data_IF_425045356402
#
_entry.id   IF_425045356402
#
_cell.length_a   1.000
_cell.length_b   1.000
_cell.length_c   1.000
_cell.angle_alpha   90.00
_cell.angle_beta   90.00
_cell.angle_gamma   90.00
#
_symmetry.space_group_name_H-M   'P 1'
#
loop_
_entity.id
_entity.type
_entity.pdbx_description
1 polymer ?
#
# COMPACT_ATOMS: atom_id res chain seq x y z
N UNK A 1 8.31 25.73 -25.50
CA UNK A 1 8.45 24.84 -26.29
C UNK A 1 7.28 23.46 -26.49
N UNK A 2 6.55 23.05 -27.81
CA UNK A 2 6.38 21.80 -27.37
C UNK A 2 7.02 20.36 -27.21
N UNK A 3 6.94 20.08 -25.82
CA UNK A 3 7.21 19.02 -25.60
C UNK A 3 6.52 17.70 -26.22
N UNK A 4 7.49 17.26 -27.35
CA UNK A 4 7.28 16.33 -28.11
C UNK A 4 7.69 15.44 -27.27
N UNK A 5 6.54 14.68 -27.08
CA UNK A 5 6.69 13.55 -25.80
C UNK A 5 6.76 12.14 -26.61
N UNK A 6 6.41 12.15 -28.06
CA UNK A 6 5.51 11.02 -28.88
C UNK A 6 7.54 10.51 -29.49
N UNK A 7 7.00 9.53 -29.80
CA UNK A 7 8.63 8.95 -30.47
C UNK A 7 8.37 9.66 -31.94
N UNK A 8 9.60 9.44 -32.72
CA UNK A 8 9.68 9.29 -34.34
C UNK A 8 8.80 8.51 -34.26
N UNK A 9 8.46 7.34 -34.36
CA UNK A 9 7.68 5.91 -34.48
C UNK A 9 6.17 6.25 -34.33
N UNK A 10 5.92 6.61 -33.37
CA UNK A 10 4.75 7.26 -32.56
C UNK A 10 3.92 8.05 -34.33
N UNK A 11 4.91 9.27 -34.28
CA UNK A 11 4.83 10.38 -35.13
C UNK A 11 3.99 9.93 -36.56
N UNK A 12 5.37 9.05 -37.04
CA UNK A 12 5.31 8.67 -37.98
C UNK A 12 3.59 7.25 -38.26
N UNK A 13 3.75 6.84 -37.17
CA UNK A 13 2.15 5.51 -37.10
C UNK A 13 0.88 6.23 -37.28
N UNK A 14 1.09 7.97 -36.02
CA UNK A 14 -0.37 8.29 -36.09
C UNK A 14 -0.86 9.24 -37.82
N UNK A 15 -2.63 8.37 -37.74
CA UNK A 15 -2.96 8.70 -39.09
C UNK A 15 -2.50 7.92 -40.61
N UNK A 16 -2.11 7.10 -40.14
CA UNK A 16 -1.06 6.44 -41.25
C UNK A 16 -1.03 4.67 -41.23
N UNK A 17 -0.66 4.01 -42.33
CA UNK A 17 -0.60 2.63 -41.99
C UNK A 17 1.08 2.22 -41.87
N UNK A 18 1.26 1.44 -40.79
CA UNK A 18 2.45 0.94 -40.06
C UNK A 18 2.62 -0.39 -40.90
N UNK A 19 1.62 -0.93 -41.61
CA UNK A 19 2.14 -2.14 -42.06
C UNK A 19 0.82 -2.84 -42.89
N UNK A 20 0.64 -4.53 -43.69
CA UNK A 20 -0.26 -4.53 -43.98
C UNK A 20 -1.22 -4.66 -43.36
N UNK A 21 -2.43 -4.45 -42.97
CA UNK A 21 -3.61 -4.78 -41.79
C UNK A 21 -3.96 -6.69 -42.05
N UNK A 22 -4.25 -7.04 -41.07
CA UNK A 22 -4.64 -8.42 -40.57
C UNK A 22 -6.32 -8.45 -41.82
N UNK A 23 -6.43 -9.93 -41.45
CA UNK A 23 -7.78 -10.20 -42.13
C UNK A 23 -8.54 -9.96 -41.16
N UNK A 24 -8.92 -10.01 -40.08
CA UNK A 24 -9.70 -9.23 -39.14
C UNK A 24 -10.05 -7.95 -39.11
N UNK A 25 -8.71 -7.26 -39.06
CA UNK A 25 -8.57 -5.64 -39.30
C UNK A 25 -8.92 -5.51 -40.87
N UNK A 26 -8.88 -5.92 -41.77
CA UNK A 26 -9.60 -6.03 -43.10
C UNK A 26 -11.47 -6.38 -43.67
N UNK A 27 -11.58 -7.38 -42.39
CA UNK A 27 -12.83 -7.68 -42.37
C UNK A 27 -13.72 -6.34 -41.54
N UNK A 28 -13.14 -6.29 -40.73
CA UNK A 28 -13.54 -5.22 -39.81
C UNK A 28 -13.72 -3.48 -40.30
N UNK A 29 -13.16 -3.12 -40.70
CA UNK A 29 -13.12 -1.67 -41.30
C UNK A 29 -12.87 -1.20 -43.21
N UNK A 30 -12.33 -2.18 -43.36
CA UNK A 30 -12.07 -2.37 -45.00
C UNK A 30 -13.48 -3.16 -45.81
N UNK A 31 -14.90 -3.72 -44.93
CA UNK A 31 -16.22 -4.83 -45.73
C UNK A 31 -16.86 -3.55 -45.99
N UNK A 32 -17.70 -3.69 -47.01
CA UNK A 32 -18.04 -2.83 -47.61
C UNK A 32 -19.31 -3.64 -47.43
N UNK A 33 -20.52 -3.26 -46.83
CA UNK A 33 -22.23 -3.38 -46.51
C UNK A 33 -22.81 -3.02 -47.85
N UNK A 34 -24.22 -3.47 -47.96
CA UNK A 34 -24.99 -2.82 -48.99
C UNK A 34 -25.23 -1.60 -49.15
N UNK A 35 -25.10 -0.41 -47.87
CA UNK A 35 -25.34 0.63 -47.83
C UNK A 35 -24.10 1.36 -48.00
N UNK A 36 -22.89 0.87 -47.93
CA UNK A 36 -21.52 0.99 -48.69
C UNK A 36 -21.53 0.82 -49.78
N UNK A 37 -22.08 -0.08 -50.59
CA UNK A 37 -22.13 -0.31 -51.77
C UNK A 37 -22.91 0.32 -53.05
N UNK A 38 -24.14 0.63 -52.09
CA UNK A 38 -25.14 1.59 -52.79
C UNK A 38 -24.52 3.51 -52.80
N UNK A 39 -24.13 3.43 -51.56
CA UNK A 39 -23.57 5.12 -51.94
C UNK A 39 -22.09 5.32 -52.70
N UNK A 40 -21.57 4.26 -53.00
CA UNK A 40 -20.32 4.32 -53.31
C UNK A 40 -20.65 4.17 -54.92
N UNK A 41 -21.85 3.37 -55.28
CA UNK A 41 -22.57 3.38 -56.82
C UNK A 41 -22.87 4.62 -57.49
N UNK A 42 -23.10 5.67 -56.74
CA UNK A 42 -23.29 6.53 -56.94
C UNK A 42 -21.62 7.79 -57.27
N UNK A 43 -20.98 6.94 -57.54
CA UNK A 43 -19.75 7.98 -58.07
C UNK A 43 -19.20 7.22 -59.37
N UNK A 44 -19.17 8.09 -60.50
CA UNK A 44 -18.55 7.70 -61.80
C UNK A 44 -17.72 7.44 -62.19
N UNK A 45 -17.42 6.69 -62.57
CA UNK A 45 -16.14 5.78 -63.05
C UNK A 45 -15.44 4.83 -61.71
N UNK A 46 -14.36 3.67 -61.93
CA UNK A 46 -14.06 2.83 -61.65
C UNK A 46 -12.73 3.33 -60.18
N UNK A 47 -12.19 4.26 -60.56
CA UNK A 47 -11.49 5.20 -60.15
C UNK A 47 -11.85 5.60 -59.25
N UNK A 48 -12.94 6.38 -59.26
CA UNK A 48 -13.89 7.17 -57.99
C UNK A 48 -14.15 6.00 -56.88
N UNK A 49 -14.95 5.09 -57.53
CA UNK A 49 -15.75 3.73 -56.84
C UNK A 49 -14.85 3.55 -56.10
N UNK A 50 -13.40 2.91 -56.49
CA UNK A 50 -12.49 2.53 -55.74
C UNK A 50 -11.83 3.71 -54.72
N UNK A 51 -11.43 4.65 -54.82
CA UNK A 51 -10.81 5.45 -54.18
C UNK A 51 -11.66 5.97 -52.93
N UNK A 52 -13.65 6.21 -53.07
CA UNK A 52 -14.07 6.72 -52.10
C UNK A 52 -14.23 5.59 -51.16
N UNK A 53 -14.63 4.34 -51.59
CA UNK A 53 -14.55 3.21 -51.03
C UNK A 53 -13.03 3.24 -49.81
N UNK A 54 -11.84 3.34 -50.81
CA UNK A 54 -10.74 3.39 -49.54
C UNK A 54 -10.41 4.13 -48.84
N UNK A 55 -11.35 5.83 -48.94
CA UNK A 55 -10.82 6.76 -47.86
C UNK A 55 -12.48 6.03 -46.93
N UNK A 56 -13.63 5.78 -47.18
CA UNK A 56 -14.02 5.13 -46.40
C UNK A 56 -13.06 4.28 -45.28
N UNK A 57 -12.80 3.40 -45.68
CA UNK A 57 -12.03 2.31 -44.94
C UNK A 57 -11.02 3.12 -44.58
N UNK A 58 -10.33 3.91 -44.64
CA UNK A 58 -8.73 5.15 -43.88
C UNK A 58 -9.92 5.30 -42.86
N UNK A 59 -10.87 6.38 -43.19
CA UNK A 59 -11.44 6.91 -42.28
C UNK A 59 -11.63 6.70 -40.58
N UNK A 60 -12.37 4.58 -41.16
CA UNK A 60 -12.72 3.76 -40.15
C UNK A 60 -11.54 3.14 -39.11
N UNK A 61 -10.60 2.73 -39.99
CA UNK A 61 -9.31 2.47 -39.90
C UNK A 61 -8.35 3.03 -39.07
N UNK A 62 -7.87 4.38 -39.83
CA UNK A 62 -6.85 5.03 -39.26
C UNK A 62 -7.54 6.87 -38.66
N UNK A 63 -8.56 6.64 -38.62
CA UNK A 63 -9.24 7.95 -38.35
C UNK A 63 -9.19 9.38 -38.93
N UNK A 64 -8.59 9.19 -39.97
CA UNK A 64 -8.23 10.20 -41.15
C UNK A 64 -8.63 10.00 -42.46
N UNK A 65 -8.61 11.02 -43.39
CA UNK A 65 -8.52 11.10 -45.10
C UNK A 65 -7.16 10.93 -45.17
N UNK A 66 -6.65 10.30 -46.06
CA UNK A 66 -5.44 10.51 -46.44
C UNK A 66 -5.57 11.01 -48.29
N UNK A 67 -4.69 11.81 -47.78
CA UNK A 67 -4.03 12.91 -49.68
C UNK A 67 -3.56 11.60 -50.38
N UNK A 68 -2.35 11.44 -49.76
CA UNK A 68 -1.84 10.22 -51.20
C UNK A 68 -2.06 8.46 -50.91
N UNK A 69 -3.01 8.31 -51.91
CA UNK A 69 -3.22 7.14 -51.99
C UNK A 69 -2.47 6.17 -52.05
N UNK A 70 -0.84 6.48 -52.57
CA UNK A 70 0.28 5.28 -52.74
C UNK A 70 0.51 4.59 -50.97
N UNK A 71 0.25 5.10 -50.32
CA UNK A 71 0.46 5.29 -48.62
C UNK A 71 -0.09 3.86 -48.25
N UNK A 72 -1.23 3.72 -49.29
CA UNK A 72 -2.31 2.55 -48.50
C UNK A 72 -2.17 0.62 -49.07
N UNK A 73 -1.79 0.22 -48.60
CA UNK A 73 -1.06 -1.07 -48.69
C UNK A 73 -1.65 -1.91 -49.62
N UNK A 74 -1.06 -2.64 -51.06
CA UNK A 74 -1.74 -3.54 -51.85
C UNK A 74 -3.07 -4.35 -51.47
N UNK A 75 -2.38 -5.30 -50.07
CA UNK A 75 -3.54 -5.96 -49.48
C UNK A 75 -5.16 -5.02 -49.22
N UNK A 76 -5.16 -3.86 -48.66
CA UNK A 76 -6.21 -3.02 -48.58
C UNK A 76 -6.76 -2.78 -49.99
N UNK A 77 -5.77 -2.41 -50.81
CA UNK A 77 -6.48 -2.05 -52.30
C UNK A 77 -7.14 -2.77 -52.81
N UNK A 78 -6.24 -4.36 -52.63
CA UNK A 78 -7.09 -5.50 -53.62
C UNK A 78 -8.46 -5.88 -53.21
N UNK A 79 -8.25 -6.08 -51.40
CA UNK A 79 -9.67 -6.08 -50.93
C UNK A 79 -10.57 -5.48 -51.38
N UNK A 80 -10.47 -4.23 -51.21
CA UNK A 80 -11.41 -3.33 -51.76
C UNK A 80 -11.69 -3.53 -52.70
N UNK A 81 -11.15 -3.62 -53.95
CA UNK A 81 -11.19 -3.81 -55.44
C UNK A 81 -12.51 -4.94 -55.61
N UNK A 82 -12.08 -6.00 -54.84
CA UNK A 82 -12.42 -7.26 -55.12
C UNK A 82 -14.11 -7.36 -54.48
N UNK A 83 -14.38 -6.24 -53.43
CA UNK A 83 -15.86 -6.28 -53.09
C UNK A 83 -16.80 -5.59 -54.46
N UNK A 84 -16.32 -4.34 -55.05
CA UNK A 84 -16.69 -3.94 -56.16
C UNK A 84 -16.96 -4.20 -57.67
N UNK A 85 -16.54 -5.69 -57.66
CA UNK A 85 -15.74 -6.20 -58.74
C UNK A 85 -14.71 -5.78 -60.17
N UNK A 86 -13.95 -5.04 -59.10
CA UNK A 86 -12.94 -4.07 -60.19
C UNK A 86 -11.50 -4.89 -60.27
N UNK A 87 -11.21 -5.45 -61.36
CA UNK A 87 -10.39 -5.99 -61.45
C UNK A 87 -9.09 -5.03 -61.71
N UNK A 88 -8.84 -4.06 -62.20
CA UNK A 88 -7.96 -3.51 -62.54
C UNK A 88 -7.68 -2.22 -61.48
N UNK A 89 -6.67 -2.54 -60.65
CA UNK A 89 -6.56 -1.93 -59.37
C UNK A 89 -5.68 0.03 -60.39
N UNK A 90 -4.90 -0.05 -61.07
CA UNK A 90 -4.21 1.00 -61.71
C UNK A 90 -4.75 2.06 -61.75
N UNK A 91 -6.49 1.93 -61.98
CA UNK A 91 -7.51 2.58 -62.31
C UNK A 91 -6.96 3.78 -60.71
N UNK A 92 -7.11 3.73 -59.76
CA UNK A 92 -6.76 4.19 -58.67
C UNK A 92 -5.43 5.41 -58.55
N UNK A 93 -4.50 5.56 -59.75
CA UNK A 93 -3.83 6.57 -60.45
C UNK A 93 -4.47 7.79 -60.89
N UNK A 94 -5.93 7.55 -61.57
CA UNK A 94 -6.55 8.45 -62.16
C UNK A 94 -7.16 8.97 -60.77
N UNK A 95 -7.46 8.54 -59.31
CA UNK A 95 -8.03 8.91 -58.71
C UNK A 95 -7.54 10.49 -57.94
N UNK A 96 -8.19 11.36 -58.17
CA UNK A 96 -7.94 12.48 -56.88
C UNK A 96 -7.00 13.71 -57.92
N UNK A 97 -6.58 13.18 -58.81
CA UNK A 97 -6.41 14.23 -60.10
C UNK A 97 -6.51 15.31 -60.03
N UNK A 98 -7.84 15.51 -60.13
CA UNK A 98 -8.73 17.09 -59.67
C UNK A 98 -8.29 16.75 -58.01
N UNK A 99 -8.04 17.48 -57.06
CA UNK A 99 -8.24 18.14 -55.52
C UNK A 99 -9.30 17.84 -55.45
N UNK A 100 -10.01 18.99 -55.79
CA UNK A 100 -11.29 18.96 -55.63
C UNK A 100 -12.39 17.33 -55.45
N UNK A 101 -12.48 17.05 -56.46
CA UNK A 101 -12.98 15.54 -56.20
C UNK A 101 -12.83 14.98 -54.65
N UNK A 102 -11.41 15.16 -54.22
CA UNK A 102 -10.74 14.23 -53.14
C UNK A 102 -11.68 14.99 -51.78
N UNK A 103 -11.83 16.38 -52.29
CA UNK A 103 -12.32 17.41 -50.61
C UNK A 103 -13.89 17.23 -50.90
N UNK A 104 -14.50 16.74 -52.37
CA UNK A 104 -15.67 16.04 -52.22
C UNK A 104 -16.32 14.90 -51.92
N UNK A 105 -15.52 14.23 -52.08
CA UNK A 105 -15.74 12.48 -51.60
C UNK A 105 -15.38 12.93 -50.01
N UNK A 106 -14.50 13.51 -49.36
CA UNK A 106 -14.41 13.28 -47.78
C UNK A 106 -15.29 14.32 -47.43
N UNK A 107 -16.28 15.29 -48.26
CA UNK A 107 -17.43 15.95 -47.40
C UNK A 107 -18.49 14.94 -47.53
N UNK A 108 -18.83 14.01 -48.84
CA UNK A 108 -19.81 13.26 -49.03
C UNK A 108 -19.75 12.02 -47.94
N UNK A 109 -18.57 11.61 -47.94
CA UNK A 109 -18.29 10.47 -46.51
C UNK A 109 -18.73 11.18 -44.81
N UNK A 110 -18.35 12.22 -44.51
CA UNK A 110 -18.73 13.01 -43.45
C UNK A 110 -20.40 13.25 -43.21
N UNK A 111 -20.91 13.62 -44.30
CA UNK A 111 -22.52 13.55 -44.61
C UNK A 111 -22.91 12.58 -43.97
N UNK A 112 -22.45 11.62 -45.16
CA UNK A 112 -23.53 10.62 -45.15
C UNK A 112 -22.78 9.50 -43.73
N UNK A 113 -21.77 9.37 -43.10
CA UNK A 113 -21.56 8.49 -41.68
C UNK A 113 -21.14 9.12 -40.56
N UNK A 114 -21.88 10.61 -40.77
CA UNK A 114 -22.02 11.34 -39.55
C UNK A 114 -20.40 11.44 -38.96
N UNK A 115 -19.10 11.52 -39.73
CA UNK A 115 -18.19 11.82 -39.37
C UNK A 115 -17.95 13.59 -39.23
N UNK A 116 -17.23 14.33 -38.01
CA UNK A 116 -17.42 15.66 -37.61
C UNK A 116 -15.63 16.18 -37.85
N UNK A 117 -15.57 16.84 -37.72
CA UNK A 117 -14.06 17.78 -37.98
C UNK A 117 -13.79 18.13 -36.45
N UNK A 118 -12.65 18.19 -36.69
CA UNK A 118 -12.00 18.18 -35.04
C UNK A 118 -12.42 20.19 -34.33
N UNK A 119 -13.51 20.26 -34.13
CA UNK A 119 -13.58 21.41 -34.05
C UNK A 119 -14.77 21.98 -32.39
N UNK A 120 -15.02 23.10 -32.15
CA UNK A 120 -16.13 23.32 -31.51
C UNK A 120 -17.06 22.40 -31.30
N UNK A 121 -17.76 21.77 -30.46
CA UNK A 121 -17.73 21.74 -29.16
C UNK A 121 -16.94 20.42 -28.99
N UNK A 122 -16.44 19.73 -30.13
CA UNK A 122 -15.40 18.42 -29.37
C UNK A 122 -14.32 18.83 -28.97
N UNK A 123 -13.75 19.65 -29.27
CA UNK A 123 -12.15 20.50 -28.73
C UNK A 123 -12.11 20.51 -27.52
N UNK A 124 -13.67 21.44 -26.77
CA UNK A 124 -14.14 21.47 -25.31
C UNK A 124 -14.43 20.30 -25.00
N UNK A 125 -15.24 19.61 -25.73
CA UNK A 125 -15.36 18.17 -24.92
C UNK A 125 -13.92 16.76 -24.12
N UNK A 126 -13.20 17.25 -25.44
CA UNK A 126 -11.89 16.30 -25.13
C UNK A 126 -11.09 17.25 -24.16
N UNK A 127 -10.53 18.58 -24.21
CA UNK A 127 -10.16 19.22 -23.30
C UNK A 127 -10.83 19.26 -22.05
N UNK A 128 -12.29 19.35 -21.52
CA UNK A 128 -12.70 18.74 -20.39
C UNK A 128 -12.43 17.41 -19.68
N UNK A 129 -12.15 16.28 -20.69
CA UNK A 129 -12.09 15.07 -20.58
C UNK A 129 -10.57 15.16 -19.56
N UNK A 130 -10.13 15.62 -20.80
CA UNK A 130 -7.98 15.42 -20.55
C UNK A 130 -7.71 16.07 -18.99
N UNK A 131 -8.74 16.89 -18.95
CA UNK A 131 -7.99 17.87 -17.86
C UNK A 131 -8.98 17.45 -16.55
N UNK A 132 -9.56 16.60 -16.28
CA UNK A 132 -10.76 15.71 -15.18
C UNK A 132 -9.71 14.77 -14.87
N UNK A 133 -9.28 14.29 -15.93
CA UNK A 133 -7.72 13.08 -15.66
C UNK A 133 -6.47 13.77 -15.17
N UNK A 134 -6.08 15.19 -15.94
CA UNK A 134 -5.07 15.43 -15.79
C UNK A 134 -4.71 16.30 -13.85
N UNK A 135 -6.27 16.51 -13.74
CA UNK A 135 -6.34 17.17 -12.54
C UNK A 135 -6.18 15.48 -11.43
N UNK A 136 -6.75 14.80 -11.57
CA UNK A 136 -7.09 13.89 -10.72
C UNK A 136 -5.32 12.54 -10.74
N UNK A 137 -4.56 12.61 -11.95
CA UNK A 137 -3.52 12.03 -11.76
C UNK A 137 -2.16 12.54 -12.65
N UNK A 138 -1.04 12.01 -12.17
CA UNK A 138 0.03 12.36 -13.17
C UNK A 138 0.54 11.58 -14.12
N UNK A 139 -0.81 11.27 -15.65
CA UNK A 139 -0.57 10.03 -16.07
C UNK A 139 0.63 11.07 -17.07
N UNK A 140 1.29 9.52 -17.90
CA UNK A 140 2.10 9.54 -18.86
C UNK A 140 1.65 10.59 -19.97
N UNK A 141 2.20 11.88 -20.95
CA UNK A 141 0.99 12.07 -21.75
C UNK A 141 1.25 11.30 -23.02
N UNK A 142 1.90 10.35 -23.73
CA UNK A 142 1.54 9.48 -24.15
C UNK A 142 0.25 8.62 -23.94
N UNK A 143 0.00 8.17 -22.94
CA UNK A 143 -1.70 7.70 -22.57
C UNK A 143 -2.42 8.58 -22.66
N UNK A 144 -2.13 9.83 -22.56
CA UNK A 144 -3.70 10.60 -22.92
C UNK A 144 -3.73 10.85 -24.41
N UNK A 145 -2.53 10.65 -24.66
CA UNK A 145 -2.42 10.57 -26.41
C UNK A 145 -2.95 9.18 -26.79
N UNK A 146 -3.11 8.43 -26.34
CA UNK A 146 -3.93 7.35 -27.29
C UNK A 146 -5.14 7.48 -26.38
N UNK A 147 -5.43 8.27 -25.62
CA UNK A 147 -6.92 7.89 -24.91
C UNK A 147 -7.82 9.05 -25.29
N UNK A 148 -7.03 10.07 -25.98
CA UNK A 148 -7.47 10.92 -27.07
C UNK A 148 -7.97 9.81 -28.28
N UNK A 149 -6.79 9.97 -28.83
CA UNK A 149 -7.08 9.20 -30.28
C UNK A 149 -8.42 8.09 -30.08
N UNK A 150 -8.69 6.78 -29.12
CA UNK A 150 -9.17 6.28 -28.86
C UNK A 150 -10.71 7.37 -28.73
N UNK A 151 -10.99 8.05 -27.96
CA UNK A 151 -11.99 8.94 -27.89
C UNK A 151 -12.52 9.50 -29.10
N UNK A 152 -11.42 9.82 -29.62
CA UNK A 152 -11.86 10.82 -31.19
C UNK A 152 -12.62 9.77 -32.15
N UNK A 153 -11.87 8.56 -32.14
CA UNK A 153 -12.72 7.18 -33.22
C UNK A 153 -13.52 6.73 -32.42
N UNK A 154 -13.96 6.80 -31.17
CA UNK A 154 -15.13 6.34 -30.71
C UNK A 154 -16.13 7.62 -31.03
N UNK A 155 -16.02 8.64 -31.48
CA UNK A 155 -16.55 9.51 -31.15
C UNK A 155 -17.19 10.02 -32.54
N UNK A 156 -16.05 9.69 -33.65
CA UNK A 156 -16.50 9.51 -34.93
C UNK A 156 -15.92 11.18 -35.48
N UNK A 157 -14.89 11.68 -34.99
CA UNK A 157 -14.04 13.19 -34.89
C UNK A 157 -12.94 12.34 -35.73
N UNK A 158 -13.02 13.23 -37.05
CA UNK A 158 -11.91 13.03 -37.83
C UNK A 158 -10.61 13.37 -36.70
N UNK A 159 -9.10 12.85 -36.92
CA UNK A 159 -7.88 12.72 -35.53
C UNK A 159 -7.27 14.36 -36.66
N UNK A 160 -7.05 15.23 -35.86
CA UNK A 160 -6.19 16.54 -36.08
C UNK A 160 -5.04 15.87 -36.14
N UNK A 161 -4.19 16.45 -36.44
CA UNK A 161 -2.80 16.40 -36.70
C UNK A 161 -1.89 16.27 -35.33
N UNK A 162 -0.81 15.26 -35.44
CA UNK A 162 -0.81 14.70 -34.07
C UNK A 162 -0.02 15.80 -33.21
N UNK A 163 0.53 17.02 -33.68
CA UNK A 163 1.33 17.94 -33.35
C UNK A 163 0.11 19.11 -32.32
N UNK A 164 -1.02 18.93 -33.72
CA UNK A 164 -2.28 19.67 -32.29
C UNK A 164 -2.63 18.66 -31.36
N UNK A 165 -3.17 17.80 -31.26
CA UNK A 165 -3.20 16.97 -30.33
C UNK A 165 -2.49 16.67 -29.03
N UNK A 166 -0.90 16.78 -29.23
CA UNK A 166 0.55 16.96 -28.16
C UNK A 166 0.26 18.27 -27.78
N UNK A 167 -0.05 19.66 -28.36
CA UNK A 167 0.04 20.98 -28.12
C UNK A 167 -1.33 20.67 -27.24
N UNK A 168 -2.38 20.28 -27.56
CA UNK A 168 -3.36 20.21 -26.33
C UNK A 168 -3.42 19.61 -25.21
N UNK A 169 -2.73 18.58 -25.47
CA UNK A 169 -2.38 17.92 -24.24
C UNK A 169 -1.41 18.18 -23.17
N UNK A 170 -0.25 18.72 -23.87
CA UNK A 170 0.47 19.81 -22.99
C UNK A 170 -0.15 20.77 -22.37
N UNK A 171 -0.50 21.78 -23.22
CA UNK A 171 -1.41 23.07 -22.40
C UNK A 171 -2.58 22.55 -21.28
N UNK A 172 -3.23 21.05 -21.06
CA UNK A 172 -4.62 20.50 -20.50
C UNK A 172 -3.50 20.12 -19.47
N UNK A 173 -2.41 19.86 -19.21
CA UNK A 173 -1.17 19.28 -18.13
C UNK A 173 -0.86 20.39 -17.19
N UNK A 174 -0.32 21.53 -18.19
CA UNK A 174 0.18 22.62 -17.82
C UNK A 174 -0.96 23.08 -17.05
N UNK A 175 -2.01 23.79 -17.50
CA UNK A 175 -2.88 24.05 -16.76
C UNK A 175 -3.34 23.47 -15.34
N UNK A 176 -3.81 22.12 -15.86
CA UNK A 176 -4.15 21.22 -14.13
C UNK A 176 -2.52 21.34 -13.14
N UNK A 177 -1.52 21.22 -13.48
CA UNK A 177 -0.42 21.78 -12.82
C UNK A 177 -0.30 23.14 -12.15
N UNK A 178 -0.86 23.54 -13.02
CA UNK A 178 -0.63 25.40 -11.98
C UNK A 178 -1.90 26.06 -10.91
N UNK A 179 -2.56 25.00 -11.79
CA UNK A 179 -3.84 25.26 -10.75
C UNK A 179 -3.39 24.60 -9.33
N UNK A 180 -2.86 23.42 -9.49
CA UNK A 180 -2.12 22.91 -8.15
C UNK A 180 -1.49 23.84 -7.41
N UNK A 181 -0.61 24.07 -8.19
CA UNK A 181 0.80 25.33 -7.36
C UNK A 181 -0.19 25.97 -6.80
N UNK A 182 -1.12 27.14 -7.62
CA UNK A 182 -1.96 28.09 -7.04
C UNK A 182 -2.63 27.44 -5.65
N UNK A 183 -3.24 26.32 -5.77
CA UNK A 183 -4.49 26.00 -4.75
C UNK A 183 -3.19 25.46 -3.23
N UNK A 184 -2.20 25.12 -3.73
CA UNK A 184 -1.46 24.86 -2.46
C UNK A 184 -0.27 25.92 -1.92
N UNK A 185 0.15 26.78 -2.73
CA UNK A 185 0.74 27.89 -2.14
C UNK A 185 -0.48 29.17 -1.87
N UNK A 186 -2.01 29.06 -1.59
CA UNK A 186 -3.00 29.94 -1.00
C UNK A 186 -2.48 28.93 0.28
N UNK A 187 -2.90 27.74 0.29
CA UNK A 187 -3.10 27.06 2.17
C UNK A 187 -2.17 27.64 3.56
N UNK A 188 -0.68 28.36 3.23
CA UNK A 188 -0.37 28.86 4.28
C UNK A 188 -0.79 30.29 4.38
N UNK A 189 -0.49 30.58 5.48
CA UNK A 189 -0.51 31.90 6.16
C UNK A 189 0.86 33.20 5.56
N UNK A 190 0.77 34.21 5.42
CA UNK A 190 1.89 35.59 5.41
C UNK A 190 3.17 34.74 6.33
N UNK A 191 3.04 34.59 7.70
CA UNK A 191 3.93 34.25 9.02
C UNK A 191 4.38 32.77 8.09
N UNK A 192 3.57 31.21 7.89
CA UNK A 192 3.64 30.56 7.81
C UNK A 192 4.77 29.96 6.35
N UNK A 193 4.48 31.01 5.70
CA UNK A 193 5.14 31.30 3.82
C UNK A 193 6.49 31.83 4.67
N UNK A 194 6.38 32.80 5.32
CA UNK A 194 8.24 32.85 6.03
C UNK A 194 8.94 32.09 6.32
N UNK A 195 8.25 30.81 7.33
CA UNK A 195 8.85 29.65 7.73
C UNK A 195 8.85 28.61 6.68
N UNK A 196 8.81 28.55 5.66
CA UNK A 196 8.68 27.64 4.85
C UNK A 196 9.86 27.99 3.88
N UNK A 197 9.87 29.50 3.86
CA UNK A 197 11.07 29.58 2.82
C UNK A 197 12.38 29.65 3.81
N UNK A 198 12.01 29.90 5.22
CA UNK A 198 13.47 29.78 5.80
C UNK A 198 14.21 27.76 5.65
N UNK A 199 12.73 27.04 5.66
CA UNK A 199 13.32 25.40 5.26
C UNK A 199 14.41 25.87 4.36
N UNK A 200 14.66 26.86 3.31
CA UNK A 200 15.53 26.65 2.11
C UNK A 200 17.00 26.97 2.57
N UNK A 201 17.34 28.15 4.05
CA UNK A 201 18.36 28.64 4.05
C UNK A 201 18.89 27.58 5.01
N UNK A 202 20.33 27.92 4.97
CA UNK A 202 21.33 26.71 5.70
C UNK A 202 21.17 27.20 7.50
N UNK A 203 21.06 25.82 8.10
CA UNK A 203 21.18 26.06 9.54
C UNK A 203 22.25 26.83 10.44
N UNK A 204 21.94 27.75 11.69
CA UNK A 204 22.99 28.08 12.43
C UNK A 204 24.21 27.48 12.94
N UNK A 205 23.81 25.96 12.83
CA UNK A 205 24.61 24.07 13.56
C UNK A 205 25.09 23.79 12.38
N UNK A 206 24.67 23.77 11.22
CA UNK A 206 25.66 23.24 9.98
C UNK A 206 25.07 23.24 8.91
N UNK A 207 26.05 22.86 7.45
CA UNK A 207 26.13 23.66 6.33
C UNK A 207 24.97 22.63 5.56
N UNK A 208 24.16 21.97 6.30
CA UNK A 208 23.29 21.35 5.62
C UNK A 208 21.45 22.40 6.32
N UNK A 209 20.78 22.73 5.20
CA UNK A 209 19.74 23.53 5.53
C UNK A 209 18.24 22.37 6.55
N UNK A 210 17.71 23.16 6.88
CA UNK A 210 16.41 22.69 7.55
C UNK A 210 16.05 21.65 6.95
N UNK A 211 15.77 21.84 5.62
CA UNK A 211 15.18 21.27 4.63
C UNK A 211 15.75 20.06 4.55
N UNK A 212 16.92 19.48 4.21
CA UNK A 212 17.98 18.53 3.67
C UNK A 212 17.64 17.84 5.54
N UNK A 213 17.77 17.98 6.64
CA UNK A 213 18.00 17.28 8.07
C UNK A 213 16.95 16.87 8.32
N UNK A 214 15.32 17.57 8.30
CA UNK A 214 13.64 17.08 7.95
C UNK A 214 13.40 15.95 6.92
N UNK A 215 14.72 15.70 5.72
CA UNK A 215 14.60 14.48 4.91
C UNK A 215 15.10 13.43 5.02
N UNK A 216 15.81 13.55 6.59
CA UNK A 216 16.55 11.99 7.13
C UNK A 216 15.96 11.70 7.85
N UNK A 217 15.63 10.65 7.82
CA UNK A 217 15.09 9.86 8.50
C UNK A 217 15.34 9.05 10.28
N UNK A 218 15.10 8.39 10.65
CA UNK A 218 15.93 7.20 11.88
C UNK A 218 16.47 6.42 11.07
N UNK A 219 17.31 5.95 11.42
CA UNK A 219 18.65 5.05 10.99
C UNK A 219 18.78 4.06 12.12
N UNK A 220 18.36 3.89 12.97
CA UNK A 220 18.94 3.31 14.67
C UNK A 220 17.46 3.43 15.25
N UNK A 221 17.55 1.92 15.33
CA UNK A 221 16.37 2.03 16.71
C UNK A 221 17.38 1.88 18.14
N UNK A 222 16.88 3.33 18.62
CA UNK A 222 17.11 4.08 19.94
C UNK A 222 16.20 5.32 20.46
N UNK A 223 16.08 5.04 22.31
CA UNK A 223 15.63 5.78 22.36
C UNK A 223 15.74 7.03 22.21
N UNK A 224 17.03 7.76 22.16
CA UNK A 224 17.49 8.87 21.24
C UNK A 224 17.09 9.22 19.92
N UNK A 225 17.11 7.78 19.13
CA UNK A 225 16.27 8.20 17.75
C UNK A 225 15.36 8.00 18.12
N UNK A 226 14.39 7.75 18.49
CA UNK A 226 12.83 8.12 18.75
C UNK A 226 12.74 9.60 19.19
N UNK A 227 13.28 10.19 20.15
CA UNK A 227 13.13 11.62 20.38
C UNK A 227 13.68 12.07 19.02
N UNK A 228 14.48 11.71 18.33
CA UNK A 228 15.05 12.80 17.12
C UNK A 228 13.78 12.67 16.08
N UNK A 229 12.72 11.74 15.96
CA UNK A 229 12.03 11.09 15.26
C UNK A 229 10.71 12.19 15.79
N UNK A 230 10.53 11.80 16.98
CA UNK A 230 9.51 13.13 17.27
C UNK A 230 9.55 14.31 17.19
N UNK A 231 11.08 15.24 17.46
CA UNK A 231 11.33 16.29 17.41
C UNK A 231 10.91 16.52 15.78
N UNK A 232 11.42 15.84 14.84
CA UNK A 232 11.35 16.02 13.72
C UNK A 232 9.79 16.11 13.22
N UNK A 233 9.13 14.87 13.95
CA UNK A 233 7.58 15.36 13.88
C UNK A 233 7.41 16.29 13.85
N UNK A 234 7.48 16.91 15.28
CA UNK A 234 6.85 18.11 15.68
C UNK A 234 7.10 19.36 15.11
N UNK A 235 8.94 18.92 14.61
CA UNK A 235 9.14 20.35 13.79
C UNK A 235 8.50 20.54 12.76
N UNK A 236 7.56 19.43 11.72
CA UNK A 236 6.89 19.25 10.56
C UNK A 236 5.22 20.11 11.39
N UNK A 237 4.92 19.78 12.18
CA UNK A 237 3.95 19.45 12.56
C UNK A 237 3.57 21.07 13.31
N UNK A 238 4.12 21.87 13.66
CA UNK A 238 4.51 22.82 14.18
C UNK A 238 4.25 23.81 12.93
N UNK A 239 4.27 23.64 12.09
CA UNK A 239 3.75 24.59 10.78
C UNK A 239 2.43 25.00 10.53
N UNK A 240 1.75 23.74 11.78
CA UNK A 240 0.10 23.88 11.13
C UNK A 240 -0.56 23.93 10.37
N UNK A 241 0.13 23.08 9.27
CA UNK A 241 -0.39 23.33 8.35
C UNK A 241 -2.32 22.23 8.34
N UNK A 242 -2.95 22.68 8.77
CA UNK A 242 -3.93 22.15 9.23
C UNK A 242 -5.31 22.83 8.29
N UNK A 243 -5.25 22.24 7.00
CA UNK A 243 -6.02 22.47 5.82
C UNK A 243 -7.39 21.94 5.94
N UNK A 244 -8.49 22.78 6.08
CA UNK A 244 -10.04 22.34 6.09
C UNK A 244 -10.41 22.23 4.22
N UNK A 245 -9.40 22.12 3.50
CA UNK A 245 -9.21 22.48 1.91
C UNK A 245 -8.62 20.89 1.49
N UNK A 246 -7.74 20.27 1.97
CA UNK A 246 -6.98 19.17 1.68
C UNK A 246 -7.85 18.06 0.86
N UNK A 247 -9.25 18.27 1.44
CA UNK A 247 -10.43 16.86 0.76
C UNK A 247 -10.80 17.66 -1.21
N UNK A 248 -9.84 19.09 -1.25
CA UNK A 248 -10.36 19.46 -2.82
C UNK A 248 -8.92 19.07 -3.33
N UNK A 249 -8.20 18.63 -2.95
CA UNK A 249 -7.03 18.38 -4.08
C UNK A 249 -6.69 16.96 -3.99
N UNK A 250 -6.11 16.53 -5.38
CA UNK A 250 -5.82 15.15 -5.53
C UNK A 250 -4.69 14.28 -5.19
N UNK A 251 -4.75 13.51 -4.06
CA UNK A 251 -4.03 13.04 -3.27
C UNK A 251 -3.27 12.31 -3.93
N UNK A 252 -2.98 11.86 -5.12
CA UNK A 252 -1.78 11.34 -6.31
C UNK A 252 -1.34 12.45 -6.19
N UNK A 253 -1.42 13.74 -6.86
CA UNK A 253 -0.51 14.67 -7.26
C UNK A 253 -0.23 15.08 -6.21
N UNK A 254 -0.41 14.91 -5.19
CA UNK A 254 0.35 15.53 -3.82
C UNK A 254 1.42 14.84 -3.83
N UNK A 255 0.58 13.10 -3.11
CA UNK A 255 1.92 12.34 -2.72
C UNK A 255 3.66 12.76 -4.16
N UNK A 256 3.13 13.19 -5.54
CA UNK A 256 3.54 13.20 -6.44
C UNK A 256 4.64 14.27 -6.03
N UNK A 257 3.62 15.31 -5.98
CA UNK A 257 4.97 16.65 -5.73
C UNK A 257 5.92 16.47 -4.46
N UNK A 258 5.18 15.83 -3.52
CA UNK A 258 6.07 15.64 -2.42
C UNK A 258 7.07 14.83 -2.67
N UNK A 259 7.46 13.55 -3.32
CA UNK A 259 8.15 13.06 -3.66
C UNK A 259 8.94 13.48 -4.14
N UNK A 260 8.67 14.07 -5.40
CA UNK A 260 9.69 15.43 -6.27
C UNK A 260 10.33 16.21 -5.07
N UNK A 261 9.88 16.61 -4.01
CA UNK A 261 10.27 17.72 -3.42
C UNK A 261 11.50 17.23 -2.47
N UNK A 262 11.34 16.00 -2.12
CA UNK A 262 11.94 14.89 -1.49
C UNK A 262 13.55 14.25 -2.12
N UNK A 263 13.11 14.29 -3.42
CA UNK A 263 14.32 14.49 -4.50
C UNK A 263 15.35 14.91 -4.94
N UNK A 264 14.90 16.29 -4.91
CA UNK A 264 14.99 17.08 -5.22
C UNK A 264 15.82 18.28 -4.75
N UNK A 265 17.09 18.65 -4.84
CA UNK A 265 18.17 19.51 -3.96
C UNK A 265 17.54 20.59 -3.72
N UNK A 266 18.11 21.20 -2.39
CA UNK A 266 17.30 22.67 -1.67
C UNK A 266 17.62 23.51 -2.87
N UNK A 267 19.01 23.22 -3.25
CA UNK A 267 19.45 24.87 -4.24
C UNK A 267 18.19 24.87 -5.76
N UNK A 268 17.97 23.69 -6.31
CA UNK A 268 17.04 23.61 -7.69
C UNK A 268 15.77 24.14 -6.81
N UNK A 269 15.58 23.55 -5.60
CA UNK A 269 13.81 24.39 -4.81
C UNK A 269 14.01 25.71 -5.21
N UNK A 270 14.95 25.89 -4.35
CA UNK A 270 15.03 27.96 -4.25
C UNK A 270 15.04 28.59 -5.65
N UNK A 271 15.71 27.67 -7.03
CA UNK A 271 15.70 28.28 -8.05
C UNK A 271 13.94 28.38 -8.84
N UNK A 272 13.42 28.19 -8.60
CA UNK A 272 12.06 27.64 -8.75
C UNK A 272 10.83 29.05 -8.64
N UNK A 273 10.12 29.22 -9.69
CA UNK A 273 9.03 30.36 -9.59
C UNK A 273 8.28 30.37 -8.40
N UNK A 274 8.04 31.74 -7.43
CA UNK A 274 7.74 31.58 -6.44
C UNK A 274 6.36 30.82 -5.75
N UNK A 275 5.69 30.67 -7.09
CA UNK A 275 4.41 29.78 -6.55
C UNK A 275 4.60 27.89 -6.80
N UNK A 276 5.12 27.85 -7.77
CA UNK A 276 5.87 26.30 -8.07
C UNK A 276 6.59 25.95 -6.73
N UNK A 277 7.59 27.19 -5.99
CA UNK A 277 8.59 26.77 -5.09
C UNK A 277 7.84 26.40 -3.89
N UNK A 278 6.56 27.27 -3.62
CA UNK A 278 6.10 27.50 -2.22
C UNK A 278 4.91 26.67 -2.30
N UNK A 279 4.46 25.97 -3.98
CA UNK A 279 3.84 24.59 -3.65
C UNK A 279 4.07 23.59 -3.54
N UNK A 280 5.66 23.21 -3.76
CA UNK A 280 7.05 22.32 -3.60
C UNK A 280 6.99 22.11 -2.00
N UNK A 281 7.22 22.84 -1.09
CA UNK A 281 7.46 23.05 -0.28
C UNK A 281 6.25 22.78 1.00
N UNK A 282 5.04 23.75 0.59
CA UNK A 282 3.57 23.07 1.13
C UNK A 282 3.30 21.55 1.18
N UNK A 283 3.49 20.66 -0.17
CA UNK A 283 3.32 19.74 -0.20
C UNK A 283 4.54 18.39 0.26
N UNK A 284 5.58 19.38 0.60
CA UNK A 284 6.79 18.44 1.33
C UNK A 284 6.32 18.71 2.78
N UNK A 285 6.23 19.59 3.10
CA UNK A 285 5.54 19.71 4.87
C UNK A 285 3.89 19.03 5.03
N UNK A 286 3.21 18.62 3.86
CA UNK A 286 2.09 17.86 4.26
C UNK A 286 2.18 16.29 4.27
N UNK A 287 3.14 16.22 3.28
CA UNK A 287 3.22 14.50 3.08
C UNK A 287 4.25 13.93 4.30
N UNK A 288 5.20 14.61 4.43
CA UNK A 288 6.47 14.48 5.45
C UNK A 288 6.23 14.44 6.78
N UNK A 289 5.41 15.54 7.66
CA UNK A 289 4.53 14.98 8.63
C UNK A 289 3.93 13.50 8.77
N UNK A 290 3.08 13.05 8.27
CA UNK A 290 2.56 11.70 8.00
C UNK A 290 3.88 10.96 7.55
N UNK A 291 4.62 11.00 7.30
CA UNK A 291 5.82 10.04 7.02
C UNK A 291 6.58 10.15 8.41
N UNK A 292 6.93 11.16 9.19
CA UNK A 292 7.76 11.71 10.21
C UNK A 292 6.60 11.10 11.41
N UNK A 293 5.92 10.77 11.20
CA UNK A 293 4.84 10.33 12.65
C UNK A 293 5.05 8.76 11.95
N UNK A 294 5.01 7.98 10.94
CA UNK A 294 4.96 7.07 10.63
C UNK A 294 6.45 6.24 11.15
N UNK A 295 7.53 6.83 10.72
CA UNK A 295 9.27 6.49 10.97
C UNK A 295 9.03 6.66 12.70
N UNK A 296 8.45 7.75 13.28
CA UNK A 296 8.38 7.56 14.87
C UNK A 296 7.92 6.08 15.20
N UNK A 297 6.71 5.92 14.97
CA UNK A 297 6.31 4.93 14.96
C UNK A 297 7.01 2.99 15.21
N UNK A 298 7.16 3.34 13.86
CA UNK A 298 7.97 2.31 13.63
C UNK A 298 9.28 2.36 14.39
N UNK A 299 9.82 3.11 14.95
CA UNK A 299 10.99 3.10 15.51
C UNK A 299 10.89 2.43 17.36
N UNK A 300 9.65 2.84 17.97
CA UNK A 300 8.93 2.67 18.82
C UNK A 300 8.25 1.18 19.24
N UNK A 301 7.74 0.80 18.18
CA UNK A 301 7.06 -0.55 17.75
C UNK A 301 8.62 -1.73 17.42
N UNK A 302 9.59 -1.24 17.14
CA UNK A 302 10.95 -2.29 17.30
C UNK A 302 11.89 -1.89 18.62
N UNK A 303 11.47 -1.33 19.31
CA UNK A 303 12.01 -0.72 20.71
C UNK A 303 11.17 -1.83 20.88
N UNK A 304 9.34 -1.64 21.66
CA UNK A 304 9.02 -2.28 22.54
C UNK A 304 9.21 -4.32 22.15
N UNK A 305 9.36 -4.20 20.78
CA UNK A 305 9.58 -5.40 20.19
C UNK A 305 10.99 -6.18 20.79
N UNK A 306 12.14 -5.11 21.14
CA UNK A 306 13.36 -5.27 21.46
C UNK A 306 12.79 -5.64 23.41
N UNK A 307 12.33 -4.56 23.91
CA UNK A 307 12.35 -5.08 25.57
C UNK A 307 11.35 -5.97 25.64
N UNK A 308 10.33 -6.31 24.95
CA UNK A 308 9.42 -7.63 24.97
C UNK A 308 10.03 -8.89 25.61
N UNK A 309 11.09 -8.81 24.27
CA UNK A 309 11.95 -9.95 23.79
C UNK A 309 13.11 -10.24 24.92
N UNK A 310 13.66 -9.33 25.70
CA UNK A 310 14.81 -9.47 26.97
C UNK A 310 13.72 -9.80 27.85
N UNK A 311 12.75 -9.06 28.40
CA UNK A 311 11.70 -9.45 29.70
C UNK A 311 11.52 -11.34 28.99
N UNK A 312 10.97 -11.57 28.47
CA UNK A 312 10.65 -12.69 27.98
C UNK A 312 11.74 -13.81 28.30
N UNK A 313 13.22 -13.40 27.67
CA UNK A 313 14.32 -13.84 27.98
C UNK A 313 14.84 -14.37 29.58
N UNK A 314 14.82 -13.05 30.56
CA UNK A 314 14.58 -12.81 31.73
C UNK A 314 14.04 -13.56 32.19
N UNK A 315 12.63 -13.37 31.78
CA UNK A 315 11.42 -14.73 32.71
C UNK A 315 11.79 -15.81 32.41
N UNK A 316 12.37 -16.62 31.34
CA UNK A 316 12.59 -17.76 30.89
C UNK A 316 13.99 -18.17 32.04
N UNK A 317 14.99 -17.30 31.91
CA UNK A 317 15.95 -17.50 32.67
C UNK A 317 15.78 -17.83 34.05
N UNK A 318 15.15 -17.14 34.89
CA UNK A 318 14.45 -16.96 36.01
C UNK A 318 13.69 -18.40 36.70
N UNK A 319 12.54 -18.65 35.58
CA UNK A 319 12.46 -19.82 35.46
C UNK A 319 12.86 -21.25 35.51
N UNK A 320 13.97 -21.31 34.42
CA UNK A 320 15.23 -21.98 34.69
C UNK A 320 15.79 -22.48 36.02
N UNK A 321 16.32 -21.21 36.32
CA UNK A 321 16.59 -21.27 37.98
C UNK A 321 15.70 -21.57 39.22
N UNK A 322 14.51 -21.39 39.25
CA UNK A 322 13.38 -21.92 39.92
C UNK A 322 13.39 -23.42 40.04
N UNK A 323 13.15 -23.92 38.56
CA UNK A 323 13.48 -25.59 38.78
C UNK A 323 14.29 -26.00 39.37
N UNK A 324 15.55 -25.99 38.86
CA UNK A 324 16.38 -26.31 39.82
C UNK A 324 16.48 -26.04 41.09
N UNK A 325 15.94 -25.07 41.75
CA UNK A 325 15.59 -24.83 43.25
C UNK A 325 14.74 -25.84 43.55
N UNK A 326 13.72 -26.08 43.09
CA UNK A 326 12.72 -26.97 43.45
C UNK A 326 13.12 -28.78 43.34
N UNK A 327 13.98 -29.04 42.50
CA UNK A 327 14.36 -30.22 42.36
C UNK A 327 15.27 -30.50 43.73
N UNK A 328 16.43 -29.55 43.95
CA UNK A 328 17.41 -29.52 45.35
C UNK A 328 16.17 -29.50 46.27
N UNK A 329 15.20 -28.82 46.51
CA UNK A 329 14.67 -29.18 47.77
C UNK A 329 13.38 -29.95 47.93
N UNK A 330 12.93 -30.45 46.84
CA UNK A 330 12.15 -31.99 46.53
C UNK A 330 13.14 -33.00 47.20
N UNK A 331 14.59 -33.60 47.13
CA UNK A 331 15.33 -34.28 47.53
C UNK A 331 15.55 -34.05 48.74
N UNK A 332 15.63 -33.08 49.55
CA UNK A 332 16.19 -32.54 50.39
C UNK A 332 14.96 -32.95 51.44
N UNK A 333 13.71 -32.82 50.79
CA UNK A 333 12.54 -33.03 51.82
C UNK A 333 12.51 -34.94 51.55
N UNK A 334 13.01 -35.16 50.61
CA UNK A 334 12.41 -36.84 50.63
C UNK A 334 13.69 -37.32 51.17
N UNK A 335 15.04 -36.68 51.45
CA UNK A 335 15.97 -37.30 52.50
C UNK A 335 15.57 -37.14 53.87
N UNK A 336 14.52 -36.17 54.61
CA UNK A 336 14.26 -35.84 56.07
C UNK A 336 13.10 -36.50 56.06
N UNK A 337 11.92 -36.58 55.48
CA UNK A 337 11.08 -38.01 55.36
C UNK A 337 12.01 -39.56 55.13
N UNK A 338 12.49 -39.84 54.34
CA UNK A 338 13.65 -41.29 54.58
C UNK A 338 14.06 -41.00 56.20
N UNK A 339 14.60 -40.35 56.73
CA UNK A 339 15.00 -40.29 58.46
C UNK A 339 13.86 -40.36 59.15
N UNK A 340 12.66 -39.65 58.74
CA UNK A 340 11.73 -39.50 60.34
C UNK A 340 10.75 -41.18 59.57
N UNK A 341 10.58 -41.57 58.75
CA UNK A 341 10.27 -43.22 58.34
C UNK A 341 10.51 -43.80 58.86
N UNK A 342 12.43 -44.18 59.62
CA UNK A 342 13.17 -45.48 59.65
C UNK A 342 12.16 -45.72 61.33
N UNK A 343 11.93 -46.80 61.30
CA UNK A 343 11.12 -47.60 62.74
C UNK A 343 12.38 -47.59 63.77
N UNK A 344 13.02 -47.44 63.70
CA UNK A 344 14.28 -47.34 65.08
C UNK A 344 15.23 -46.33 65.44
N UNK A 345 14.25 -45.13 65.78
CA UNK A 345 14.73 -43.85 65.84
C UNK A 345 14.16 -43.27 67.14
N UNK A 346 14.63 -43.48 68.50
CA UNK A 346 14.48 -43.44 69.53
C UNK A 346 13.94 -42.08 69.89
N UNK A 347 12.59 -41.82 70.82
CA UNK A 347 12.05 -40.26 70.55
C UNK A 347 13.35 -39.34 71.57
N UNK A 348 14.21 -39.91 71.86
CA UNK A 348 14.78 -39.15 72.88
C UNK A 348 15.93 -38.40 71.83
N UNK A 349 16.29 -39.03 70.72
CA UNK A 349 17.40 -38.49 69.89
C UNK A 349 17.05 -36.96 68.93
N UNK A 350 15.50 -37.07 68.73
CA UNK A 350 14.97 -36.11 67.79
C UNK A 350 14.90 -34.58 68.75
N UNK A 351 15.48 -34.50 69.83
CA UNK A 351 15.90 -33.39 70.85
C UNK A 351 17.21 -32.79 71.24
N UNK A 352 17.97 -32.78 69.86
CA UNK A 352 19.45 -31.71 70.54
C UNK A 352 20.12 -31.28 69.70
N UNK A 353 19.75 -30.32 68.55
CA UNK A 353 21.05 -29.16 68.11
C UNK A 353 20.87 -27.74 68.29
N UNK A 354 20.56 -27.65 68.48
CA UNK A 354 21.23 -25.38 68.59
C UNK A 354 20.13 -24.92 67.15
N UNK A 355 19.63 -23.46 67.90
CA UNK A 355 18.83 -22.76 67.11
C UNK A 355 19.53 -22.00 66.26
N UNK A 356 18.63 -21.19 65.31
CA UNK A 356 18.61 -20.27 63.95
C UNK A 356 18.55 -20.71 62.69
N UNK A 357 19.53 -21.47 62.82
CA UNK A 357 19.43 -22.80 61.32
C UNK A 357 18.20 -23.39 61.05
N UNK A 358 17.65 -23.87 62.27
CA UNK A 358 16.57 -24.83 62.17
C UNK A 358 15.04 -24.48 61.73
N UNK A 359 15.26 -22.89 62.23
CA UNK A 359 14.37 -22.16 61.69
C UNK A 359 13.55 -22.14 60.17
N UNK A 360 15.08 -22.06 59.57
CA UNK A 360 14.91 -21.47 58.12
C UNK A 360 14.84 -23.53 57.48
N UNK A 361 15.83 -23.97 58.20
CA UNK A 361 15.29 -25.75 57.93
C UNK A 361 14.05 -26.26 58.03
N UNK A 362 13.26 -25.89 59.00
CA UNK A 362 11.66 -26.20 59.04
C UNK A 362 10.98 -25.55 58.33
N UNK A 363 10.77 -23.69 58.07
CA UNK A 363 9.93 -23.48 57.17
C UNK A 363 10.78 -23.54 55.66
N UNK A 364 11.87 -24.00 55.33
CA UNK A 364 12.13 -24.79 54.18
C UNK A 364 11.16 -26.37 54.08
N UNK A 365 11.14 -26.84 55.36
CA UNK A 365 10.62 -28.37 54.85
C UNK A 365 9.25 -27.78 54.82
N UNK A 366 8.45 -27.31 55.38
CA UNK A 366 7.41 -26.75 55.60
C UNK A 366 6.87 -26.50 53.82
N UNK A 367 7.62 -25.13 53.40
CA UNK A 367 7.66 -24.94 52.00
C UNK A 367 7.87 -26.14 50.91
N UNK A 368 8.46 -26.84 51.03
CA UNK A 368 8.27 -28.36 50.07
C UNK A 368 7.75 -29.04 50.65
N UNK A 369 6.95 -29.56 51.51
CA UNK A 369 6.22 -30.39 51.81
C UNK A 369 4.51 -29.95 51.13
N UNK A 370 4.34 -28.59 50.92
CA UNK A 370 3.66 -27.40 50.76
C UNK A 370 3.64 -27.69 48.69
N UNK A 371 4.92 -27.34 48.46
CA UNK A 371 5.17 -27.40 47.39
C UNK A 371 4.67 -28.83 46.56
N UNK A 372 5.40 -29.91 47.42
CA UNK A 372 5.01 -31.84 46.88
C UNK A 372 3.57 -31.50 47.34
N UNK A 373 2.38 -30.72 47.92
CA UNK A 373 1.18 -31.25 47.86
C UNK A 373 0.51 -30.93 46.80
N UNK A 374 0.92 -29.45 46.59
CA UNK A 374 0.40 -28.62 45.70
C UNK A 374 0.39 -29.35 44.44
N UNK A 375 1.60 -30.00 43.76
CA UNK A 375 2.30 -30.31 42.39
C UNK A 375 1.48 -31.66 42.16
N UNK A 376 1.21 -32.21 43.47
CA UNK A 376 -0.15 -34.13 43.56
C UNK A 376 -0.95 -33.68 43.38
N UNK A 377 -1.60 -32.41 43.99
CA UNK A 377 -3.22 -32.11 43.64
C UNK A 377 -3.71 -31.52 42.52
N UNK A 378 -2.54 -30.25 42.38
CA UNK A 378 -2.70 -29.75 40.60
C UNK A 378 -2.80 -31.02 39.58
N UNK A 379 -1.63 -32.13 39.64
CA UNK A 379 -1.80 -32.88 38.90
C UNK A 379 -3.22 -34.06 38.76
N UNK A 380 -3.51 -34.19 39.67
CA UNK A 380 -4.73 -34.77 40.47
C UNK A 380 -6.26 -34.18 39.68
N UNK A 381 -6.29 -32.54 39.73
CA UNK A 381 -7.19 -31.93 39.29
C UNK A 381 -7.49 -31.54 37.76
N UNK A 382 -5.99 -31.51 37.29
CA UNK A 382 -5.68 -31.27 35.72
C UNK A 382 -6.41 -33.06 35.20
N UNK A 383 -5.80 -34.19 36.02
CA UNK A 383 -6.12 -35.37 35.23
C UNK A 383 -7.95 -35.66 35.38
N UNK A 384 -8.67 -34.91 36.47
CA UNK A 384 -9.85 -34.92 36.54
C UNK A 384 -10.65 -34.16 35.43
N UNK A 385 -10.25 -33.06 34.93
CA UNK A 385 -10.15 -31.84 34.06
C UNK A 385 -10.92 -32.69 32.48
N UNK A 386 -9.48 -33.26 32.64
CA UNK A 386 -9.60 -33.80 31.20
C UNK A 386 -10.35 -34.96 31.43
N UNK A 387 -10.63 -35.91 32.86
CA UNK A 387 -11.59 -36.94 32.70
C UNK A 387 -12.83 -36.57 32.15
N UNK A 388 -13.55 -35.61 32.70
CA UNK A 388 -15.00 -34.95 32.22
C UNK A 388 -14.72 -33.77 31.06
N UNK A 389 -13.94 -34.15 29.71
CA UNK A 389 -13.93 -33.42 28.63
C UNK A 389 -13.21 -32.24 28.36
N UNK A 390 -13.01 -31.44 29.54
CA UNK A 390 -12.67 -30.08 29.66
C UNK A 390 -11.49 -29.95 28.43
N UNK A 391 -11.39 -29.22 27.61
CA UNK A 391 -10.20 -28.46 26.68
C UNK A 391 -9.09 -27.82 27.77
N UNK A 392 -7.60 -28.08 28.02
CA UNK A 392 -6.59 -27.55 28.98
C UNK A 392 -5.53 -27.18 27.98
N UNK A 393 -5.42 -25.71 27.72
CA UNK A 393 -4.35 -24.99 27.24
C UNK A 393 -2.85 -25.56 27.89
N UNK A 394 -1.67 -25.99 26.77
CA UNK A 394 -0.39 -25.98 27.27
C UNK A 394 0.16 -24.77 27.64
N UNK A 395 -0.22 -23.43 27.44
CA UNK A 395 0.27 -22.67 28.26
C UNK A 395 -0.51 -22.23 29.79
N UNK A 396 -1.38 -22.73 29.83
CA UNK A 396 -1.95 -22.19 30.84
C UNK A 396 -1.57 -23.19 32.21
N UNK A 397 -1.32 -24.28 31.64
CA UNK A 397 -0.60 -25.80 32.26
C UNK A 397 0.52 -25.31 32.69
N UNK A 398 1.16 -24.74 31.80
CA UNK A 398 2.48 -23.98 32.41
C UNK A 398 2.99 -22.99 32.88
N UNK A 399 1.60 -22.13 33.27
CA UNK A 399 1.64 -20.58 34.34
C UNK A 399 1.00 -21.70 35.43
N UNK A 400 0.55 -22.58 36.05
CA UNK A 400 0.22 -23.13 37.41
C UNK A 400 1.84 -22.72 38.33
N UNK A 401 1.69 -22.65 39.35
CA UNK A 401 2.37 -22.61 40.54
C UNK A 401 2.30 -23.64 41.82
N UNK A 402 3.19 -24.16 42.14
CA UNK A 402 2.91 -24.91 43.09
C UNK A 402 3.11 -23.90 44.34
N UNK A 403 3.86 -22.81 44.27
CA UNK A 403 3.86 -21.91 45.56
C UNK A 403 2.41 -21.32 46.37
N UNK A 404 1.42 -21.60 45.34
CA UNK A 404 0.21 -21.08 46.43
C UNK A 404 -0.37 -21.85 47.80
N UNK A 405 -0.40 -21.23 48.69
CA UNK A 405 -0.76 -21.12 49.86
C UNK A 405 -2.31 -20.85 50.66
N UNK A 406 -2.87 -20.05 49.79
CA UNK A 406 -4.32 -19.75 50.40
C UNK A 406 -5.35 -20.80 50.88
N UNK A 407 -5.02 -22.29 50.21
CA UNK A 407 -6.02 -23.05 50.70
C UNK A 407 -5.29 -23.52 52.08
N UNK A 408 -3.96 -23.05 52.74
CA UNK A 408 -3.34 -24.19 53.72
C UNK A 408 -3.43 -22.89 55.03
N UNK A 409 -4.44 -22.97 55.83
CA UNK A 409 -4.18 -22.26 57.17
C UNK A 409 -2.81 -22.40 58.01
N UNK A 410 -2.12 -21.61 58.25
CA UNK A 410 -1.07 -21.69 59.44
C UNK A 410 -1.20 -21.25 61.06
N UNK A 411 -2.25 -21.14 61.19
CA UNK A 411 -2.51 -20.88 62.47
C UNK A 411 -3.65 -21.99 63.29
N UNK A 412 -2.97 -22.00 64.57
CA UNK A 412 -3.41 -23.28 65.03
C UNK A 412 -3.43 -24.33 65.45
N UNK A 413 -3.76 -25.21 66.69
CA UNK A 413 -3.30 -26.04 66.97
C UNK A 413 -3.98 -27.33 65.92
N UNK A 414 -2.91 -28.46 65.29
CA UNK A 414 -3.77 -29.30 64.21
C UNK A 414 -3.63 -30.41 64.99
N UNK A 415 -4.91 -31.44 65.15
CA UNK A 415 -4.73 -32.95 65.60
C UNK A 415 -4.77 -33.98 64.38
N UNK A 416 -4.19 -34.60 63.74
CA UNK A 416 -4.04 -35.61 62.83
C UNK A 416 -4.64 -37.04 62.95
N UNK A 417 -5.95 -37.42 62.94
CA UNK A 417 -6.32 -38.07 62.48
C UNK A 417 -6.83 -38.75 60.95
N UNK A 418 -5.81 -39.23 60.48
CA UNK A 418 -5.82 -39.79 59.06
C UNK A 418 -6.67 -40.42 58.41
N UNK A 419 -7.44 -40.01 58.04
CA UNK A 419 -8.81 -41.05 56.65
C UNK A 419 -8.04 -42.32 57.00
N UNK A 420 -8.95 -43.38 56.62
CA UNK A 420 -7.96 -44.55 56.69
C UNK A 420 -7.71 -44.88 54.79
N UNK A 421 -8.10 -44.02 54.12
CA UNK A 421 -7.77 -43.98 52.63
C UNK A 421 -6.66 -43.46 52.34
N UNK A 422 -6.73 -42.24 53.22
CA UNK A 422 -4.68 -41.64 53.26
C UNK A 422 -4.20 -42.47 53.96
N UNK A 423 -4.06 -43.46 54.77
CA UNK A 423 -3.35 -44.39 55.50
C UNK A 423 -2.92 -45.28 54.52
N UNK A 424 -3.69 -45.82 53.55
CA UNK A 424 -3.66 -46.72 52.51
C UNK A 424 -3.26 -46.12 51.12
N UNK A 425 -2.80 -45.01 51.38
CA UNK A 425 -1.78 -43.75 50.38
C UNK A 425 -2.60 -43.67 49.43
N UNK A 426 -4.03 -43.69 49.29
CA UNK A 426 -4.63 -43.32 48.78
C UNK A 426 -4.77 -41.46 48.81
N UNK A 427 -5.56 -40.65 47.64
CA UNK A 427 -5.06 -39.14 47.57
C UNK A 427 -7.13 -38.53 48.32
N UNK A 428 -6.97 -37.55 49.43
CA UNK A 428 -8.24 -36.72 49.86
C UNK A 428 -8.89 -36.71 48.16
N UNK A 429 -10.28 -36.83 48.42
CA UNK A 429 -11.25 -35.92 47.13
C UNK A 429 -11.08 -34.76 47.21
N UNK A 430 -11.02 -34.20 45.86
CA UNK A 430 -11.05 -32.93 45.44
C UNK A 430 -12.32 -32.58 45.66
N UNK A 431 -12.03 -31.20 46.03
CA UNK A 431 -13.38 -30.36 46.78
C UNK A 431 -14.37 -29.42 45.43
N UNK A 432 -15.46 -29.89 45.55
CA UNK A 432 -16.53 -29.21 44.43
C UNK A 432 -16.70 -27.79 44.53
N UNK A 433 -16.22 -27.39 43.20
CA UNK A 433 -16.44 -25.85 43.54
C UNK A 433 -17.54 -25.11 43.95
N UNK A 434 -18.21 -25.82 44.30
CA UNK A 434 -19.15 -24.84 44.64
C UNK A 434 -19.34 -24.76 46.56
N UNK A 435 -18.18 -25.78 46.80
CA UNK A 435 -17.83 -25.50 47.94
C UNK A 435 -16.90 -24.33 48.28
N UNK A 436 -16.39 -23.95 47.49
CA UNK A 436 -15.41 -22.84 47.84
C UNK A 436 -15.69 -21.35 48.10
N UNK A 437 -17.42 -20.85 47.84
CA UNK A 437 -17.08 -19.84 48.27
C UNK A 437 -17.47 -19.03 49.55
N UNK A 438 -16.91 -19.72 50.51
CA UNK A 438 -16.91 -19.62 52.13
C UNK A 438 -15.52 -19.39 52.62
N UNK A 439 -14.39 -18.80 52.39
CA UNK A 439 -13.23 -18.44 52.77
C UNK A 439 -12.47 -17.62 51.74
N UNK A 440 -13.05 -15.80 52.46
CA UNK A 440 -12.27 -15.16 52.30
C UNK A 440 -11.00 -14.77 52.73
#
# INVERSE_FOLDING_TARGET
MPVDFLTTEQTESYGRFTGEPDELQLARYFHLDEADKEFIGKSRGDHNRLGIALQIGCVRFLGTFLTDMNHIPSGVRHFTARQLGIRDITVLAEYGQRENTRREHAALIRQHYQYREFAWPWTFRLTRLLYTRSWISNERPGLLFDLATGWLMQHRIILPGATTLTRLISEVREKATLRLWNKLALIPSAEQRSQLEMLLGPTDCSRLSLLESLKKGPVTISGPAFNEAIERWKTLNDFGLHAENLSTLPAVRLKNLARYAGMTSVFNIARMSPQKRMAVLVAFVLAWETLALDDALDVLDAMLAVIIRDARKIGQKKRLRSLKDLDKSALALASACSYLLKEETPDESIRYTDGQEDQLGTLGLVTNAVVLWNTIYMQAALDHLRAQGETLNDEDIARLSPLCHGHINMLGHYSFTLAELVTKGHLRPLKEASEAENVA
#
